data_IF_496902191595
#
_entry.id   IF_496902191595
#
_cell.length_a   1.000
_cell.length_b   1.000
_cell.length_c   1.000
_cell.angle_alpha   90.00
_cell.angle_beta   90.00
_cell.angle_gamma   90.00
#
_symmetry.space_group_name_H-M   'P 1'
#
loop_
_entity.id
_entity.type
_entity.pdbx_description
1 polymer ?
#
# COMPACT_ATOMS: atom_id res chain seq x y z
N UNK A 1 -12.44 8.30 18.50
CA UNK A 1 -12.08 8.14 17.16
C UNK A 1 -11.20 7.73 17.24
N UNK A 2 -10.02 7.10 17.66
CA UNK A 2 -9.03 6.36 17.72
C UNK A 2 -9.47 5.14 18.31
N UNK A 3 -9.78 4.76 19.54
CA UNK A 3 -10.33 3.62 20.28
C UNK A 3 -11.14 2.96 19.53
N UNK A 4 -12.23 3.62 18.70
CA UNK A 4 -13.17 3.04 17.54
C UNK A 4 -12.45 2.21 16.58
N UNK A 5 -11.01 3.05 16.33
CA UNK A 5 -10.29 2.48 15.25
C UNK A 5 -9.60 1.31 15.64
N UNK A 6 -9.08 1.40 16.98
CA UNK A 6 -8.45 -0.16 17.27
C UNK A 6 -9.21 -0.92 17.59
N UNK A 7 -10.93 -1.03 17.63
CA UNK A 7 -11.91 -2.25 18.05
C UNK A 7 -12.35 -2.27 16.52
N UNK A 8 -12.53 -1.42 15.44
CA UNK A 8 -13.03 -1.90 14.03
C UNK A 8 -11.65 -2.63 13.77
N UNK A 9 -9.95 -2.37 14.01
CA UNK A 9 -8.93 -3.35 13.65
C UNK A 9 -9.22 -5.03 14.26
N UNK A 10 -9.43 -5.06 15.67
CA UNK A 10 -9.61 -6.31 16.03
C UNK A 10 -10.41 -6.91 15.65
N UNK A 11 -11.65 -6.71 15.40
CA UNK A 11 -13.11 -7.31 14.98
C UNK A 11 -12.70 -7.55 13.34
N UNK A 12 -11.55 -6.88 12.72
CA UNK A 12 -11.83 -7.27 11.48
C UNK A 12 -10.91 -8.22 11.75
N UNK A 13 -9.65 -8.19 12.41
CA UNK A 13 -8.76 -8.97 12.71
C UNK A 13 -8.96 -10.32 13.05
N UNK A 14 -10.42 -10.48 13.99
CA UNK A 14 -10.66 -11.86 14.63
C UNK A 14 -11.15 -12.62 13.17
N UNK A 15 -12.47 -11.45 12.37
CA UNK A 15 -12.76 -11.92 11.43
C UNK A 15 -12.37 -12.78 10.36
N UNK A 16 -10.74 -12.35 9.59
CA UNK A 16 -9.67 -12.91 8.86
C UNK A 16 -9.08 -14.21 9.27
N UNK A 17 -9.02 -13.95 10.87
CA UNK A 17 -8.70 -14.95 11.58
C UNK A 17 -9.27 -16.22 11.52
N UNK A 18 -10.62 -16.23 11.93
CA UNK A 18 -11.65 -17.32 12.07
C UNK A 18 -11.74 -17.80 10.49
N UNK A 19 -11.28 -17.32 9.75
CA UNK A 19 -11.23 -18.08 7.81
C UNK A 19 -10.30 -18.91 7.96
N UNK A 20 -8.95 -18.94 8.42
CA UNK A 20 -7.70 -19.75 8.93
C UNK A 20 -7.88 -20.82 9.42
N UNK A 21 -7.43 -22.17 8.77
CA UNK A 21 -7.54 -23.30 9.65
C UNK A 21 -6.04 -23.67 10.55
N UNK A 22 -6.44 -22.86 11.85
CA UNK A 22 -5.10 -22.56 12.40
C UNK A 22 -4.51 -24.00 13.51
N UNK A 23 -3.80 -24.75 13.31
CA UNK A 23 -3.63 -26.05 13.40
C UNK A 23 -2.28 -26.38 14.65
N UNK A 24 -1.38 -24.83 14.69
CA UNK A 24 -0.48 -24.88 15.27
C UNK A 24 0.05 -23.61 16.83
N UNK A 25 0.69 -24.17 17.75
CA UNK A 25 0.97 -23.73 18.95
C UNK A 25 1.64 -22.30 18.27
N UNK A 26 2.39 -22.58 17.76
CA UNK A 26 3.72 -21.56 17.28
C UNK A 26 2.68 -20.55 15.82
N UNK A 27 1.70 -20.85 15.44
CA UNK A 27 0.64 -19.71 14.77
C UNK A 27 0.35 -19.20 15.31
N UNK A 28 -0.17 -19.18 16.89
CA UNK A 28 -0.55 -18.76 17.80
C UNK A 28 0.28 -17.40 18.57
N UNK A 29 1.89 -18.08 18.89
CA UNK A 29 2.26 -17.08 19.22
C UNK A 29 2.74 -15.91 17.91
N UNK A 30 2.62 -16.26 16.72
CA UNK A 30 3.04 -15.47 15.63
C UNK A 30 1.42 -14.43 15.73
N UNK A 31 0.64 -15.01 15.66
CA UNK A 31 -0.72 -14.11 15.04
C UNK A 31 -0.43 -12.94 16.51
N UNK A 32 -0.28 -13.34 17.89
CA UNK A 32 0.23 -12.31 18.83
C UNK A 32 0.96 -10.82 18.54
N UNK A 33 1.97 -11.60 18.37
CA UNK A 33 3.01 -10.64 17.64
C UNK A 33 2.63 -9.59 16.46
N UNK A 34 1.53 -10.06 15.88
CA UNK A 34 1.21 -9.35 14.26
C UNK A 34 0.05 -8.62 15.16
N UNK A 35 -0.72 -9.23 15.77
CA UNK A 35 -1.84 -8.11 16.29
C UNK A 35 -1.06 -6.94 17.35
N UNK A 36 -0.11 -7.29 17.80
CA UNK A 36 0.15 -6.43 18.48
C UNK A 36 1.04 -5.24 18.00
N UNK A 37 1.64 -5.93 16.82
CA UNK A 37 2.41 -4.83 15.74
C UNK A 37 1.66 -4.18 14.93
N UNK A 38 0.09 -4.72 14.34
CA UNK A 38 -0.46 -3.91 13.73
C UNK A 38 -1.03 -2.59 14.57
N UNK A 39 -1.49 -3.26 15.68
CA UNK A 39 -1.94 -2.22 16.78
C UNK A 39 -1.08 -0.93 17.18
N UNK A 40 0.15 -0.76 17.00
CA UNK A 40 1.00 0.07 16.98
C UNK A 40 1.28 0.76 15.49
N UNK A 41 1.39 -0.27 14.25
CA UNK A 41 1.08 0.75 13.22
C UNK A 41 -0.27 1.52 12.73
N UNK A 42 -1.24 0.86 13.43
CA UNK A 42 -2.37 1.75 12.92
C UNK A 42 -2.37 3.06 13.31
N UNK A 43 -2.15 3.81 14.51
CA UNK A 43 -2.61 4.87 14.99
C UNK A 43 -1.32 6.15 13.86
N UNK A 44 -0.65 5.49 13.13
CA UNK A 44 0.24 6.20 12.57
C UNK A 44 0.17 6.33 11.06
N UNK A 45 -0.82 5.73 10.20
CA UNK A 45 -0.74 5.41 9.23
C UNK A 45 -1.69 7.15 8.84
N UNK A 46 -2.72 7.16 9.38
CA UNK A 46 -3.52 8.36 8.92
C UNK A 46 -2.66 9.69 9.21
N UNK A 47 -1.94 10.14 10.28
CA UNK A 47 -1.22 11.37 10.53
C UNK A 47 -0.10 10.97 9.55
N UNK A 48 0.77 10.07 9.12
CA UNK A 48 1.68 10.14 8.08
C UNK A 48 0.67 10.39 6.34
N UNK A 49 -0.56 10.02 6.23
CA UNK A 49 -1.29 10.34 5.16
C UNK A 49 -1.53 12.03 4.75
N UNK A 50 -2.12 12.42 6.11
CA UNK A 50 -2.51 13.82 6.51
C UNK A 50 -1.06 14.43 6.15
N UNK A 51 0.32 13.97 7.01
CA UNK A 51 1.22 14.94 6.70
C UNK A 51 1.92 14.73 5.42
N UNK A 52 1.64 13.58 4.05
CA UNK A 52 2.49 13.74 2.99
C UNK A 52 1.04 14.20 1.82
N UNK A 53 0.09 14.03 2.08
CA UNK A 53 -1.63 14.08 1.14
C UNK A 53 -2.13 15.33 1.91
N UNK A 54 -1.89 16.32 1.98
CA UNK A 54 -2.81 17.99 3.09
C UNK A 54 -4.05 17.58 2.32
N UNK A 55 -5.40 17.48 3.33
CA UNK A 55 -6.66 17.56 2.20
C UNK A 55 -7.15 16.38 1.44
N UNK A 56 -6.42 15.61 1.09
CA UNK A 56 -6.47 14.22 0.32
C UNK A 56 -8.34 13.89 0.89
N UNK A 57 -8.92 13.02 -0.04
CA UNK A 57 -9.86 11.78 -0.06
C UNK A 57 -9.43 10.79 -0.58
N UNK A 58 -10.60 9.93 0.32
CA UNK A 58 -10.75 8.26 0.02
C UNK A 58 -10.89 8.12 -1.44
N UNK A 59 -10.18 7.87 -2.46
CA UNK A 59 -11.20 7.85 -3.51
C UNK A 59 -11.21 6.29 -4.02
N UNK A 60 -10.80 5.07 -3.44
CA UNK A 60 -10.81 3.82 -3.14
C UNK A 60 -9.92 2.94 -2.53
N UNK A 61 -10.44 1.89 -2.01
CA UNK A 61 -9.69 1.09 -1.33
C UNK A 61 -9.72 -0.56 -2.10
N UNK A 62 -9.10 -1.55 -1.78
CA UNK A 62 -9.05 -2.61 -2.33
C UNK A 62 -9.39 -2.69 -3.92
N UNK A 63 -9.43 -1.60 -4.31
CA UNK A 63 -9.67 -1.35 -5.77
C UNK A 63 -9.24 -2.56 -6.76
N UNK A 64 -10.47 -3.58 -7.67
CA UNK A 64 -10.39 -4.67 -8.17
C UNK A 64 -9.89 -4.00 -9.39
N UNK A 65 -8.66 -4.33 -10.23
CA UNK A 65 -8.38 -4.46 -11.58
C UNK A 65 -8.64 -5.73 -12.23
N UNK A 66 -9.74 -5.95 -13.14
CA UNK A 66 -9.70 -6.68 -14.05
C UNK A 66 -9.95 -6.53 -15.77
N UNK A 67 -8.56 -6.10 -16.35
CA UNK A 67 -8.77 -5.54 -17.65
C UNK A 67 -7.72 -6.47 -18.59
N UNK A 68 -8.19 -6.56 -19.88
CA UNK A 68 -7.81 -7.07 -21.49
C UNK A 68 -6.10 -6.55 -21.44
N UNK A 69 -5.31 -7.37 -21.36
CA UNK A 69 -3.83 -6.71 -22.17
C UNK A 69 -4.18 -6.64 -23.21
N UNK A 70 -4.01 -5.56 -24.13
CA UNK A 70 -4.30 -5.43 -25.45
C UNK A 70 -3.20 -5.31 -26.44
N UNK A 71 -2.08 -5.17 -25.61
CA UNK A 71 -0.32 -5.48 -26.35
C UNK A 71 -0.12 -6.32 -26.43
N UNK A 72 -1.09 -7.47 -26.25
CA UNK A 72 -0.04 -8.95 -26.25
C UNK A 72 -1.23 -9.91 -27.19
N UNK A 73 -0.63 -10.41 -28.24
CA UNK A 73 -1.60 -11.65 -29.15
C UNK A 73 -2.04 -12.62 -28.48
N UNK A 74 -2.01 -12.42 -27.25
CA UNK A 74 -2.97 -13.82 -26.80
C UNK A 74 -4.04 -13.08 -25.73
N UNK A 75 -5.33 -13.77 -25.24
CA UNK A 75 -6.32 -13.38 -24.65
C UNK A 75 -6.09 -13.53 -22.96
N UNK A 76 -4.80 -12.09 -22.51
CA UNK A 76 -5.03 -12.58 -21.01
C UNK A 76 -5.68 -11.17 -20.44
N UNK A 77 -5.76 -11.58 -19.53
CA UNK A 77 -6.30 -10.03 -18.04
C UNK A 77 -5.33 -9.98 -17.50
N UNK A 78 -4.88 -8.70 -16.89
CA UNK A 78 -4.14 -8.28 -15.94
C UNK A 78 -5.20 -8.62 -14.69
N UNK A 79 -5.13 -8.97 -13.37
CA UNK A 79 -6.24 -9.40 -12.29
C UNK A 79 -5.21 -8.71 -11.33
N UNK A 80 -5.49 -7.76 -10.23
CA UNK A 80 -4.96 -7.05 -9.15
C UNK A 80 -5.69 -6.49 -8.68
N UNK A 81 -5.45 -5.85 -7.07
CA UNK A 81 -5.88 -5.13 -6.42
C UNK A 81 -5.10 -4.01 -5.49
N UNK A 82 -5.26 -3.03 -5.56
CA UNK A 82 -4.84 -1.65 -5.22
C UNK A 82 -5.52 -1.58 -4.25
N UNK A 83 -4.72 -1.21 -3.21
CA UNK A 83 -4.77 -1.20 -1.51
C UNK A 83 -5.86 0.13 -1.56
N UNK A 84 -4.79 1.12 -1.96
CA UNK A 84 -5.73 2.18 -1.55
C UNK A 84 -5.49 3.69 -2.92
N UNK A 85 -6.09 4.16 -3.06
CA UNK A 85 -6.26 5.33 -4.28
C UNK A 85 -6.72 6.57 -3.19
N UNK A 86 -5.54 7.34 -3.58
CA UNK A 86 -6.37 8.95 -2.69
C UNK A 86 -6.30 9.93 -3.39
N UNK A 87 -6.81 10.75 -3.86
CA UNK A 87 -6.91 12.02 -4.42
C UNK A 87 -6.63 13.35 -3.50
N UNK A 88 -6.30 14.26 -4.04
CA UNK A 88 -5.91 15.48 -3.50
C UNK A 88 -6.31 17.08 -4.23
N UNK A 89 -6.77 17.72 -3.76
CA UNK A 89 -7.17 19.07 -3.39
C UNK A 89 -6.80 19.59 -5.32
N UNK A 90 -5.16 19.25 -5.53
CA UNK A 90 -4.84 19.64 -6.41
C UNK A 90 -5.11 18.95 -8.30
N UNK A 91 -6.04 17.90 -7.72
CA UNK A 91 -6.66 17.17 -8.84
C UNK A 91 -5.69 15.90 -9.18
N UNK A 92 -5.09 15.59 -8.48
CA UNK A 92 -3.93 14.47 -8.52
C UNK A 92 -4.64 13.17 -7.61
N UNK A 93 -4.22 12.28 -8.38
CA UNK A 93 -4.61 10.46 -7.75
C UNK A 93 -2.85 10.12 -7.12
N UNK A 94 -3.09 9.24 -6.48
CA UNK A 94 -2.25 8.69 -5.99
C UNK A 94 -2.46 7.08 -5.29
N UNK A 95 -1.87 6.28 -5.99
CA UNK A 95 -1.93 4.97 -5.48
C UNK A 95 -1.30 4.34 -4.70
N UNK A 96 -1.29 4.28 -3.15
CA UNK A 96 -0.82 3.53 -2.49
C UNK A 96 -0.70 2.22 -2.41
N UNK A 97 0.54 1.65 -2.36
CA UNK A 97 0.76 -0.41 -2.24
C UNK A 97 1.28 -0.42 -0.59
N UNK A 98 0.70 -1.10 -0.16
CA UNK A 98 0.97 -1.46 1.21
C UNK A 98 1.85 -2.57 1.46
N UNK A 99 3.14 -2.35 2.09
CA UNK A 99 3.87 -3.57 2.50
C UNK A 99 4.79 -3.28 3.85
N UNK A 100 4.20 -4.61 4.20
CA UNK A 100 5.13 -4.85 5.46
C UNK A 100 6.46 -5.53 5.17
N UNK A 101 7.32 -4.56 6.62
CA UNK A 101 8.40 -5.22 7.00
C UNK A 101 8.69 -4.82 7.87
N UNK A 102 10.41 -5.33 8.45
CA UNK A 102 11.02 -5.42 9.41
C UNK A 102 11.63 -4.28 9.67
N UNK A 103 12.39 -4.07 8.76
CA UNK A 103 13.45 -3.06 9.02
C UNK A 103 13.96 -1.48 7.89
N UNK A 104 12.38 -1.71 6.88
CA UNK A 104 12.48 -1.22 5.76
C UNK A 104 13.05 -1.83 4.41
N UNK A 105 13.13 -0.97 3.47
CA UNK A 105 13.77 -1.74 2.26
C UNK A 105 15.14 -1.22 2.02
N UNK A 106 16.07 -2.20 1.71
CA UNK A 106 17.36 -2.20 1.38
C UNK A 106 17.21 -1.53 0.06
N UNK A 107 18.71 -1.17 -0.82
CA UNK A 107 18.25 -0.57 -2.15
C UNK A 107 17.93 -1.67 -3.27
N UNK A 108 18.81 -2.85 -3.09
CA UNK A 108 18.57 -3.73 -3.69
C UNK A 108 16.92 -3.92 -3.65
N UNK A 109 15.90 -4.31 -2.90
CA UNK A 109 14.33 -4.35 -3.07
C UNK A 109 13.71 -3.08 -3.71
N UNK A 110 14.61 -1.90 -3.30
CA UNK A 110 14.09 -1.10 -4.09
C UNK A 110 14.23 -0.85 -5.54
N UNK A 111 15.27 -1.75 -5.92
CA UNK A 111 15.73 -1.52 -7.78
C UNK A 111 15.27 -2.86 -7.88
N UNK A 112 14.45 -3.60 -7.81
CA UNK A 112 13.81 -5.15 -7.97
C UNK A 112 12.76 -4.38 -9.29
N UNK A 113 13.15 -4.81 -10.36
CA UNK A 113 11.81 -4.51 -11.62
C UNK A 113 10.52 -5.27 -10.83
N UNK A 114 10.84 -6.86 -10.85
CA UNK A 114 8.77 -7.39 -10.15
C UNK A 114 8.49 -5.81 -9.47
N UNK A 115 9.14 -5.54 -8.09
CA UNK A 115 7.93 -4.86 -7.09
C UNK A 115 7.78 -3.59 -7.90
N UNK A 116 8.84 -2.76 -8.82
CA UNK A 116 8.74 -1.77 -9.29
C UNK A 116 7.49 -1.41 -10.29
N UNK A 117 7.44 -2.94 -11.36
CA UNK A 117 6.28 -3.03 -12.23
C UNK A 117 4.76 -3.23 -11.57
N UNK A 118 4.62 -3.44 -10.53
CA UNK A 118 3.69 -3.94 -9.84
C UNK A 118 3.36 -2.35 -10.00
N UNK A 119 3.49 -1.32 -9.44
CA UNK A 119 3.00 -0.39 -9.52
C UNK A 119 2.87 0.49 -10.91
N UNK A 120 3.89 0.47 -11.52
CA UNK A 120 3.92 0.53 -13.23
C UNK A 120 2.02 -0.20 -13.51
N UNK A 121 2.16 -1.20 -13.70
CA UNK A 121 0.62 -1.83 -14.28
C UNK A 121 -0.59 -1.22 -12.95
N UNK A 122 -0.41 -1.50 -12.16
CA UNK A 122 -1.27 -0.56 -11.30
C UNK A 122 -1.91 0.92 -12.06
N UNK A 123 -0.77 1.69 -11.97
CA UNK A 123 -1.37 2.63 -12.72
C UNK A 123 -1.83 2.64 -14.46
N UNK A 124 -1.25 2.20 -15.09
CA UNK A 124 -1.55 1.90 -15.99
C UNK A 124 -3.04 1.48 -16.53
N UNK A 125 -3.38 0.38 -15.82
CA UNK A 125 -4.34 -0.10 -15.42
C UNK A 125 -5.62 1.05 -15.13
N UNK A 126 -4.82 2.02 -13.75
CA UNK A 126 -5.80 2.69 -13.07
C UNK A 126 -6.40 3.74 -14.44
N UNK A 127 -5.68 4.30 -15.02
CA UNK A 127 -5.97 5.57 -15.89
C UNK A 127 -6.81 4.74 -16.83
N UNK A 128 -6.25 3.72 -17.49
CA UNK A 128 -7.68 3.06 -18.98
C UNK A 128 -8.83 2.73 -18.04
N UNK A 129 -8.55 2.10 -16.46
CA UNK A 129 -9.85 2.34 -16.39
C UNK A 129 -11.01 3.36 -15.75
N UNK A 130 -10.48 4.33 -15.79
CA UNK A 130 -10.81 5.79 -15.14
C UNK A 130 -11.07 6.86 -16.36
N UNK A 131 -10.18 6.37 -16.99
CA UNK A 131 -10.29 7.45 -18.00
C UNK A 131 -9.44 8.90 -17.68
N UNK A 132 -8.38 8.58 -17.00
CA UNK A 132 -7.43 9.90 -16.41
C UNK A 132 -6.37 9.70 -17.07
N UNK A 133 -5.54 10.82 -17.11
CA UNK A 133 -4.42 11.62 -17.87
C UNK A 133 -3.56 10.32 -17.02
N UNK A 134 -2.59 9.80 -17.11
CA UNK A 134 -1.71 9.25 -16.22
C UNK A 134 -0.47 10.22 -15.38
N UNK A 135 -0.55 11.55 -15.97
CA UNK A 135 0.60 12.78 -15.55
C UNK A 135 -0.23 13.26 -14.10
N UNK A 136 -1.55 13.03 -14.44
CA UNK A 136 -2.57 13.17 -12.77
C UNK A 136 -2.01 11.93 -12.04
N UNK A 137 -1.56 10.89 -12.07
CA UNK A 137 -1.75 10.11 -11.70
C UNK A 137 -0.24 9.71 -10.56
N UNK A 138 0.42 9.54 -9.30
CA UNK A 138 1.20 9.28 -9.02
C UNK A 138 1.51 7.83 -8.10
N UNK A 139 2.45 7.10 -7.92
CA UNK A 139 2.43 6.06 -7.22
C UNK A 139 3.55 5.58 -6.36
N UNK A 140 2.84 4.85 -4.76
CA UNK A 140 3.54 4.90 -3.60
C UNK A 140 3.34 3.91 -2.86
N UNK A 141 4.58 3.32 -2.70
CA UNK A 141 5.28 2.24 -1.45
C UNK A 141 4.75 2.37 -0.25
N UNK A 142 3.65 2.34 0.46
CA UNK A 142 3.61 2.63 2.32
C UNK A 142 4.11 1.55 2.48
N UNK A 143 5.22 1.76 3.31
CA UNK A 143 6.04 1.21 4.19
C UNK A 143 5.51 0.58 5.58
N UNK A 144 4.88 -0.54 5.96
CA UNK A 144 4.44 -0.60 7.27
C UNK A 144 5.68 -1.73 7.94
N UNK A 145 6.48 -0.65 8.74
CA UNK A 145 7.67 -1.57 9.75
C UNK A 145 6.91 -2.24 11.39
N UNK A 146 6.95 -3.31 11.27
CA UNK A 146 6.67 -4.41 12.29
C UNK A 146 7.24 -4.09 13.27
N UNK A 147 8.49 -3.80 13.22
CA UNK A 147 9.58 -3.14 14.33
C UNK A 147 9.83 -2.14 14.84
N UNK A 148 9.18 -1.06 14.45
CA UNK A 148 8.88 0.69 14.87
C UNK A 148 8.50 0.80 15.96
N UNK A 149 9.79 1.48 16.63
CA UNK A 149 9.04 2.18 17.93
C UNK A 149 8.48 3.21 17.54
N UNK A 150 7.55 3.23 18.52
CA UNK A 150 6.38 4.21 18.00
C UNK A 150 6.66 5.48 17.14
N UNK A 151 7.80 5.98 17.39
CA UNK A 151 8.17 7.13 16.52
C UNK A 151 8.51 7.19 15.42
N UNK A 152 8.55 6.01 14.61
CA UNK A 152 9.69 5.40 13.40
C UNK A 152 8.19 5.07 11.94
N UNK A 153 7.50 4.95 12.28
CA UNK A 153 6.81 4.63 11.24
C UNK A 153 6.56 5.66 10.36
N UNK A 154 6.87 5.59 9.12
CA UNK A 154 7.23 6.78 8.24
C UNK A 154 6.77 6.20 6.67
N UNK A 155 5.61 6.47 6.06
CA UNK A 155 5.31 6.86 4.86
C UNK A 155 6.50 7.45 3.99
N UNK A 156 7.19 6.31 3.08
CA UNK A 156 8.46 7.01 2.12
C UNK A 156 7.72 7.28 1.36
N UNK A 157 8.09 8.27 0.46
CA UNK A 157 8.21 8.44 -0.96
C UNK A 157 9.22 8.09 -1.85
N UNK A 158 8.97 7.07 -2.80
CA UNK A 158 10.15 7.17 -4.03
C UNK A 158 10.26 7.99 -4.64
N UNK A 159 10.46 9.20 -4.33
CA UNK A 159 11.18 10.15 -5.64
C UNK A 159 12.22 9.19 -6.41
N UNK A 160 11.49 8.83 -7.67
CA UNK A 160 13.35 8.63 -8.79
C UNK A 160 13.75 9.93 -8.46
N UNK A 161 14.92 9.28 -8.03
CA UNK A 161 16.29 9.97 -8.62
C UNK A 161 16.68 10.16 -9.64
N UNK A 162 15.97 11.28 -10.77
CA UNK A 162 17.08 11.67 -11.66
C UNK A 162 18.03 12.08 -10.73
N UNK A 163 19.17 11.53 -11.70
CA UNK A 163 20.91 11.33 -10.98
C UNK A 163 20.64 12.49 -12.21
N UNK A 164 20.63 14.00 -11.93
CA UNK A 164 21.59 15.03 -12.00
C UNK A 164 22.82 14.68 -11.47
N UNK A 165 23.68 13.68 -12.50
CA UNK A 165 25.15 13.96 -12.37
C UNK A 165 25.70 15.43 -12.71
N UNK A 166 25.42 16.05 -12.15
CA UNK A 166 26.54 17.74 -12.65
C UNK A 166 28.09 17.21 -12.54
N UNK A 167 29.05 17.00 -13.97
CA UNK A 167 29.89 17.34 -14.07
C UNK A 167 30.52 17.96 -13.45
#
# INVERSE_FOLDING_TARGET
EDADREDFFDESFDQELAKLDLDDEVQEVALKEFRRNARLIMPLVFPELDKHFPGYEVFSTEEMLYQKITELNYDWNLKGFIDLVIKTPDGKYHIIDWKTCSWGWKREKKQDKLVTYQLTLYKKFFCEKHDIDPKLVETYFGLLKRTAKKEETKIREEKERTSEKET
#
